data_IF_127401074349
#
_entry.id   IF_127401074349
#
_cell.length_a   1.000
_cell.length_b   1.000
_cell.length_c   1.000
_cell.angle_alpha   90.00
_cell.angle_beta   90.00
_cell.angle_gamma   90.00
#
_symmetry.space_group_name_H-M   'P 1'
#
loop_
_entity.id
_entity.type
_entity.pdbx_description
1 polymer ?
#
# COMPACT_ATOMS: atom_id res chain seq x y z
N UNK A 1 17.62 13.86 -7.75
CA UNK A 1 17.05 12.89 -7.11
C UNK A 1 17.07 11.52 -7.57
N UNK A 2 18.41 10.60 -7.11
CA UNK A 2 18.48 9.29 -7.49
C UNK A 2 17.14 8.46 -7.28
N UNK A 3 15.99 7.81 -8.20
CA UNK A 3 15.59 7.13 -7.79
C UNK A 3 15.73 5.88 -7.16
N UNK A 4 15.09 4.89 -5.96
CA UNK A 4 15.57 3.86 -5.53
C UNK A 4 15.29 2.54 -6.43
N UNK A 5 14.31 3.06 -7.67
CA UNK A 5 13.78 2.28 -8.47
C UNK A 5 14.73 1.68 -9.45
N UNK A 6 15.78 1.74 -9.61
CA UNK A 6 17.09 1.12 -10.45
C UNK A 6 17.18 -0.05 -10.14
N UNK A 7 17.76 -0.02 -8.92
CA UNK A 7 18.47 -1.10 -8.21
C UNK A 7 16.77 -1.84 -6.82
N UNK A 8 16.28 -2.76 -7.43
CA UNK A 8 15.74 -3.70 -6.70
C UNK A 8 16.36 -4.06 -5.63
N UNK A 9 17.20 -3.95 -5.18
CA UNK A 9 17.88 -4.41 -3.93
C UNK A 9 18.58 -4.10 -2.67
N UNK A 10 18.24 -2.66 -3.22
CA UNK A 10 19.23 -1.52 -1.82
C UNK A 10 18.26 -2.03 -0.28
N UNK A 11 17.82 -2.83 -0.02
CA UNK A 11 17.59 -3.12 1.35
C UNK A 11 18.12 -2.37 2.22
N UNK A 12 19.30 -2.07 2.41
CA UNK A 12 19.75 -1.12 3.45
C UNK A 12 19.54 0.43 3.25
N UNK A 13 19.55 0.89 1.63
CA UNK A 13 18.79 2.09 2.05
C UNK A 13 17.63 2.55 1.98
N UNK A 14 16.60 1.23 1.61
CA UNK A 14 15.33 1.20 2.20
C UNK A 14 14.97 1.35 3.78
N UNK A 15 15.54 0.32 4.27
CA UNK A 15 15.63 0.75 6.13
C UNK A 15 15.94 1.84 6.16
N UNK A 16 17.03 2.48 5.81
CA UNK A 16 17.10 3.97 6.22
C UNK A 16 16.08 5.08 6.21
N UNK A 17 15.53 4.77 4.75
CA UNK A 17 14.16 5.67 4.65
C UNK A 17 13.05 5.26 5.22
N UNK A 18 12.79 3.96 5.56
CA UNK A 18 12.08 3.44 7.10
C UNK A 18 12.40 4.38 8.03
N UNK A 19 13.39 4.18 8.55
CA UNK A 19 14.14 4.96 9.86
C UNK A 19 13.21 6.35 10.19
N UNK A 20 13.07 7.32 8.77
CA UNK A 20 13.53 8.15 8.57
C UNK A 20 11.86 8.48 8.91
N UNK A 21 10.41 7.68 8.47
CA UNK A 21 9.14 8.14 8.43
C UNK A 21 8.71 7.95 9.72
N UNK A 22 9.59 7.86 10.76
CA UNK A 22 9.35 7.73 12.43
C UNK A 22 8.44 8.79 12.92
N UNK A 23 8.75 10.24 11.79
CA UNK A 23 8.62 11.36 11.87
C UNK A 23 6.91 11.94 11.22
N UNK A 24 6.22 10.79 10.66
CA UNK A 24 5.35 10.89 9.91
C UNK A 24 4.26 9.67 10.22
N UNK A 25 4.74 8.98 10.03
CA UNK A 25 4.34 7.57 10.71
C UNK A 25 3.78 7.60 12.15
N UNK A 26 2.38 7.24 12.44
CA UNK A 26 1.88 6.62 14.08
C UNK A 26 3.11 5.25 14.44
N UNK A 27 3.38 5.30 15.60
CA UNK A 27 4.55 4.72 16.69
C UNK A 27 4.17 3.31 15.75
N UNK A 28 3.03 2.41 15.67
CA UNK A 28 2.39 1.49 15.55
C UNK A 28 2.59 0.48 14.17
N UNK A 29 2.48 1.67 13.26
CA UNK A 29 2.59 1.35 11.66
C UNK A 29 3.99 1.79 11.86
N UNK A 30 5.08 2.64 12.05
CA UNK A 30 6.06 2.40 11.61
C UNK A 30 7.04 1.41 12.36
N UNK A 31 6.35 0.87 13.35
CA UNK A 31 7.09 -0.27 14.35
C UNK A 31 6.65 -1.74 13.12
N UNK A 32 5.13 -1.49 12.68
CA UNK A 32 5.14 -2.71 11.89
C UNK A 32 5.97 -2.41 10.48
N UNK A 33 6.29 -1.67 9.86
CA UNK A 33 7.44 -1.73 8.75
C UNK A 33 8.74 -2.08 9.05
N UNK A 34 8.75 -1.65 10.03
CA UNK A 34 10.57 -2.41 10.41
C UNK A 34 10.77 -3.45 11.15
N UNK A 35 10.12 -3.95 11.07
CA UNK A 35 9.77 -5.77 12.51
C UNK A 35 9.08 -6.27 11.07
N UNK A 36 8.01 -6.52 10.47
CA UNK A 36 7.13 -7.10 9.39
C UNK A 36 7.20 -6.31 8.09
N UNK A 37 6.84 -7.28 7.13
CA UNK A 37 6.71 -6.88 5.99
C UNK A 37 5.25 -7.32 5.34
N UNK A 38 4.57 -6.61 5.12
CA UNK A 38 3.89 -7.85 3.91
C UNK A 38 3.44 -8.78 2.76
N UNK A 39 5.04 -9.23 2.67
CA UNK A 39 5.62 -9.99 1.73
C UNK A 39 4.65 -11.53 2.08
N UNK A 40 3.99 -12.14 0.92
CA UNK A 40 3.07 -13.06 1.21
C UNK A 40 1.68 -13.21 1.59
N UNK A 41 1.61 -11.89 1.76
CA UNK A 41 0.28 -10.85 2.37
C UNK A 41 -0.73 -11.32 0.58
N UNK A 42 -2.37 -11.44 1.34
CA UNK A 42 -3.31 -10.93 -0.08
C UNK A 42 -3.90 -9.93 0.21
N UNK A 43 -4.17 -9.01 -0.44
CA UNK A 43 -5.21 -8.06 -0.83
C UNK A 43 -6.10 -8.80 -0.88
N UNK A 44 -7.23 -8.57 0.26
CA UNK A 44 -8.63 -8.95 0.19
C UNK A 44 -9.88 -8.26 0.07
N UNK A 45 -9.66 -6.67 -0.09
CA UNK A 45 -10.55 -5.88 -0.76
C UNK A 45 -9.86 -4.42 -0.27
N UNK A 46 -9.80 -3.81 -1.64
CA UNK A 46 -9.64 -2.27 -1.72
C UNK A 46 -10.43 -1.27 -1.58
N UNK A 47 -10.95 -0.04 -1.01
CA UNK A 47 -12.40 0.35 -1.14
C UNK A 47 -11.52 2.00 -1.28
N UNK A 48 -12.74 2.52 -2.29
CA UNK A 48 -12.08 3.90 -2.62
C UNK A 48 -13.12 4.58 -1.49
N UNK A 49 -12.78 5.76 -1.31
CA UNK A 49 -14.32 6.74 -0.44
C UNK A 49 -13.56 8.01 -0.71
N UNK A 50 -14.58 8.56 -1.54
CA UNK A 50 -15.09 9.80 -1.83
C UNK A 50 -15.94 10.64 -0.85
N UNK A 51 -15.50 11.14 0.45
CA UNK A 51 -16.05 12.17 1.20
C UNK A 51 -16.87 13.22 1.37
N UNK A 52 -16.88 14.04 -0.34
CA UNK A 52 -17.12 15.35 -1.19
C UNK A 52 -18.49 15.52 -0.57
N UNK A 53 -18.71 16.58 -0.12
CA UNK A 53 -20.34 17.19 0.74
C UNK A 53 -20.50 18.54 0.43
N UNK A 54 -20.82 18.52 -0.78
CA UNK A 54 -21.23 20.00 -1.55
C UNK A 54 -21.90 21.05 -0.40
N UNK A 55 -22.44 20.88 0.66
CA UNK A 55 -23.11 21.45 1.78
C UNK A 55 -22.38 22.30 2.48
N UNK A 56 -20.48 21.02 2.88
CA UNK A 56 -19.71 21.83 3.67
C UNK A 56 -18.92 23.32 2.20
N UNK A 57 -18.09 24.34 2.81
CA UNK A 57 -17.15 25.18 2.36
C UNK A 57 -16.05 24.60 2.07
N UNK A 58 -15.78 24.80 0.58
CA UNK A 58 -14.52 24.06 0.40
C UNK A 58 -13.47 24.15 1.29
N UNK A 59 -13.10 25.74 1.70
CA UNK A 59 -12.26 25.92 2.74
C UNK A 59 -11.79 24.83 4.19
N UNK A 60 -13.06 24.35 4.76
CA UNK A 60 -13.49 23.51 5.43
C UNK A 60 -13.45 21.97 5.17
N UNK A 61 -13.61 21.12 4.13
CA UNK A 61 -13.29 20.30 3.14
C UNK A 61 -11.96 19.42 4.11
N UNK A 62 -11.96 18.93 5.04
CA UNK A 62 -10.97 17.51 5.22
C UNK A 62 -11.10 16.79 4.25
N UNK A 63 -9.55 16.32 3.79
CA UNK A 63 -9.12 15.23 2.90
C UNK A 63 -10.36 14.49 2.00
N UNK A 64 -10.61 14.79 0.98
CA UNK A 64 -11.95 14.12 0.22
C UNK A 64 -11.63 12.89 -0.07
N UNK A 65 -11.10 12.37 -0.37
CA UNK A 65 -10.65 10.66 -1.05
C UNK A 65 -9.71 9.79 0.28
N UNK A 66 -10.38 8.91 1.05
CA UNK A 66 -9.12 7.76 1.69
C UNK A 66 -9.20 6.77 0.91
N UNK A 67 -8.24 5.67 0.86
CA UNK A 67 -8.19 4.26 0.81
C UNK A 67 -8.32 3.57 1.92
N UNK A 68 -8.79 2.53 1.55
CA UNK A 68 -8.62 1.67 2.65
C UNK A 68 -8.98 0.10 2.29
N UNK A 69 -7.91 -1.05 2.35
CA UNK A 69 -7.40 -2.22 1.99
C UNK A 69 -7.66 -3.10 3.32
N UNK A 70 -7.79 -4.49 2.97
CA UNK A 70 -8.12 -5.54 3.80
C UNK A 70 -7.11 -6.11 3.37
N UNK A 71 -5.58 -6.37 4.21
CA UNK A 71 -4.76 -7.65 4.08
C UNK A 71 -5.16 -8.90 4.75
N UNK A 72 -4.62 -10.16 4.35
CA UNK A 72 -4.52 -11.62 5.11
C UNK A 72 -3.48 -11.43 5.03
N UNK A 73 -2.13 -11.39 6.03
CA UNK A 73 -0.70 -11.84 6.11
C UNK A 73 -0.73 -13.26 6.46
N UNK A 74 0.21 -13.93 5.88
CA UNK A 74 0.88 -14.90 6.41
C UNK A 74 1.37 -15.56 7.58
N UNK A 75 0.82 -14.84 8.70
CA UNK A 75 0.74 -15.53 9.67
C UNK A 75 -0.61 -15.51 10.37
N UNK A 76 -2.06 -15.47 9.20
CA UNK A 76 -3.28 -15.42 9.29
C UNK A 76 -3.72 -14.35 10.13
N UNK A 77 -3.03 -13.28 10.56
CA UNK A 77 -4.05 -12.15 11.34
C UNK A 77 -4.52 -11.15 9.89
N UNK A 78 -5.42 -10.31 9.91
CA UNK A 78 -6.02 -9.48 9.12
C UNK A 78 -5.64 -8.13 9.43
N UNK A 79 -5.05 -7.09 8.55
CA UNK A 79 -4.40 -6.27 8.89
C UNK A 79 -5.76 -4.96 7.99
N UNK A 80 -5.88 -4.17 8.16
CA UNK A 80 -6.83 -3.16 7.82
C UNK A 80 -5.39 -1.56 7.38
N UNK A 81 -5.16 -1.46 6.27
CA UNK A 81 -4.47 -0.55 5.72
C UNK A 81 -5.39 0.56 5.55
N UNK A 82 -5.39 1.79 5.60
CA UNK A 82 -5.33 2.94 5.30
C UNK A 82 -5.02 4.33 5.05
N UNK A 83 -5.04 4.88 4.06
CA UNK A 83 -4.21 6.09 3.26
C UNK A 83 -5.15 7.28 3.34
N UNK A 84 -5.13 8.16 4.37
CA UNK A 84 -5.82 9.51 3.77
C UNK A 84 -5.31 10.48 3.42
N UNK A 85 -5.87 12.03 2.68
CA UNK A 85 -5.59 12.61 2.07
C UNK A 85 -5.07 12.02 0.59
N UNK A 86 -5.84 11.34 -0.32
CA UNK A 86 -5.33 10.73 -1.37
C UNK A 86 -5.18 11.78 -2.59
N UNK A 87 -4.02 11.70 -2.86
CA UNK A 87 -3.55 12.59 -4.37
C UNK A 87 -4.14 12.13 -5.23
N UNK A 88 -2.94 10.40 -5.10
CA UNK A 88 -2.87 9.31 -6.81
C UNK A 88 -2.91 8.27 -5.97
N UNK A 89 -4.08 7.61 -6.78
CA UNK A 89 -4.45 5.92 -6.71
C UNK A 89 -4.69 5.45 -8.09
N UNK A 90 -3.56 4.63 -8.55
CA UNK A 90 -2.66 4.05 -10.05
C UNK A 90 -3.06 2.33 -9.58
N UNK A 91 -3.88 1.52 -10.52
CA UNK A 91 -3.63 0.43 -10.18
C UNK A 91 -3.23 -0.27 -11.85
N UNK A 92 -1.73 -0.60 -12.23
CA UNK A 92 -1.88 -1.49 -13.13
C UNK A 92 -2.26 -3.02 -13.02
N UNK A 93 -3.03 -3.46 -13.56
CA UNK A 93 -3.53 -4.64 -13.81
C UNK A 93 -3.91 -5.47 -14.85
N UNK A 94 -3.44 -6.62 -15.24
CA UNK A 94 -3.51 -7.26 -16.25
C UNK A 94 -3.58 -8.83 -15.96
N UNK A 95 -4.73 -9.30 -16.15
CA UNK A 95 -4.69 -10.62 -15.48
C UNK A 95 -4.07 -11.51 -16.14
N UNK A 96 -3.97 -11.14 -17.49
CA UNK A 96 -3.13 -12.23 -18.23
C UNK A 96 -1.67 -12.08 -17.68
N UNK A 97 -1.15 -11.73 -16.40
CA UNK A 97 -0.10 -12.02 -15.60
C UNK A 97 -0.66 -12.91 -14.97
N UNK A 98 -1.65 -13.17 -13.98
CA UNK A 98 -1.92 -14.03 -13.17
C UNK A 98 -1.99 -15.68 -13.77
N UNK A 99 -0.97 -16.15 -14.18
CA UNK A 99 -1.23 -17.55 -14.44
C UNK A 99 -0.39 -18.32 -13.45
N UNK A 100 -0.60 -19.64 -13.69
CA UNK A 100 -0.19 -20.97 -13.51
C UNK A 100 1.07 -21.03 -13.42
N UNK A 101 2.29 -21.50 -13.18
CA UNK A 101 3.74 -21.28 -13.35
C UNK A 101 3.40 -22.67 -14.30
N UNK A 102 4.08 -22.31 -16.11
CA UNK A 102 4.59 -23.31 -16.69
C UNK A 102 3.22 -23.25 -17.87
N UNK A 103 2.01 -22.47 -17.55
CA UNK A 103 0.85 -22.86 -17.82
C UNK A 103 0.50 -21.30 -18.62
N UNK A 104 -0.08 -21.47 -19.97
CA UNK A 104 -1.00 -20.57 -20.21
C UNK A 104 -2.42 -20.34 -19.87
N UNK A 105 -2.74 -20.68 -18.45
CA UNK A 105 -4.02 -20.80 -17.89
C UNK A 105 -3.73 -19.53 -16.77
N UNK A 106 -4.73 -18.82 -16.99
CA UNK A 106 -5.20 -17.53 -16.23
C UNK A 106 -5.82 -18.19 -15.02
N UNK A 107 -5.44 -17.83 -13.62
CA UNK A 107 -5.93 -18.37 -12.29
C UNK A 107 -6.72 -17.07 -11.95
N UNK A 108 -7.94 -17.31 -11.97
CA UNK A 108 -9.10 -15.91 -11.68
C UNK A 108 -9.16 -16.55 -10.04
N UNK A 109 -8.99 -17.34 -8.75
CA UNK A 109 -9.49 -18.19 -7.84
C UNK A 109 -8.03 -17.01 -6.86
N UNK A 110 -7.15 -16.15 -7.16
CA UNK A 110 -6.15 -15.46 -6.59
C UNK A 110 -6.22 -14.48 -6.62
N UNK A 111 -7.81 -13.51 -7.25
CA UNK A 111 -7.96 -12.24 -6.66
C UNK A 111 -6.83 -11.45 -7.60
N UNK A 112 -5.48 -10.41 -7.14
CA UNK A 112 -4.97 -9.22 -7.59
C UNK A 112 -3.83 -10.10 -7.38
N UNK A 113 -3.32 -11.15 -6.82
CA UNK A 113 -2.49 -12.32 -6.46
C UNK A 113 -1.73 -12.02 -5.24
N UNK A 114 -0.77 -12.22 -4.20
CA UNK A 114 0.05 -12.21 -3.22
C UNK A 114 0.98 -11.12 -3.97
N UNK A 115 1.35 -10.52 -2.72
CA UNK A 115 2.05 -9.34 -2.46
C UNK A 115 3.32 -9.77 -2.32
N UNK A 116 4.31 -9.48 -3.14
CA UNK A 116 5.89 -9.55 -3.27
C UNK A 116 6.96 -8.36 -2.40
N UNK A 117 6.09 -7.05 -2.64
CA UNK A 117 6.87 -6.29 -1.91
C UNK A 117 6.55 -5.39 -1.85
N UNK A 118 6.86 -3.85 -1.25
CA UNK A 118 6.19 -2.90 -1.49
C UNK A 118 7.54 -2.06 -0.83
N UNK A 119 7.25 -0.48 -1.48
CA UNK A 119 8.31 0.63 -0.75
C UNK A 119 7.11 2.21 -0.47
N UNK A 120 7.49 2.28 1.16
CA UNK A 120 6.72 3.60 1.87
C UNK A 120 8.33 4.49 1.95
N UNK A 121 7.75 5.73 0.68
CA UNK A 121 8.95 6.63 0.53
C UNK A 121 8.01 8.15 1.00
N UNK A 122 8.81 9.11 1.32
CA UNK A 122 8.16 10.24 1.72
C UNK A 122 9.47 11.02 0.93
N UNK A 123 7.84 11.87 0.19
CA UNK A 123 8.53 13.07 -0.78
C UNK A 123 8.95 14.10 -0.28
N UNK A 124 9.61 15.17 -1.56
CA UNK A 124 10.15 16.50 -1.14
C UNK A 124 8.93 17.24 -0.31
N UNK A 125 7.52 16.92 -1.22
CA UNK A 125 6.46 18.42 -0.72
C UNK A 125 6.05 17.30 0.72
N UNK A 126 6.85 16.63 1.60
CA UNK A 126 6.16 16.12 3.02
C UNK A 126 5.14 15.12 2.78
N UNK A 127 4.86 14.13 1.34
CA UNK A 127 3.86 13.38 1.30
C UNK A 127 4.15 11.86 1.28
N UNK A 128 3.29 11.08 1.43
CA UNK A 128 4.05 9.34 1.22
C UNK A 128 3.37 8.84 -0.34
N UNK A 129 4.22 8.35 -0.49
CA UNK A 129 4.24 7.57 -1.42
C UNK A 129 4.32 5.86 -1.21
N UNK A 130 3.37 5.27 -1.26
CA UNK A 130 2.97 3.78 -1.11
C UNK A 130 3.27 3.20 -2.96
N UNK A 131 4.53 2.45 -2.90
CA UNK A 131 4.45 1.26 -4.25
C UNK A 131 4.37 -0.06 -3.85
N UNK A 132 3.10 -0.89 -4.45
CA UNK A 132 2.79 -2.25 -3.82
C UNK A 132 3.24 -2.95 -5.32
N UNK A 133 4.29 -4.28 -4.99
CA UNK A 133 4.09 -4.54 -6.32
C UNK A 133 3.78 -6.16 -5.92
N UNK A 134 2.48 -6.74 -6.77
CA UNK A 134 2.36 -8.30 -6.49
C UNK A 134 2.68 -9.32 -7.59
N UNK A 135 3.10 -10.61 -7.14
CA UNK A 135 4.02 -11.46 -8.07
C UNK A 135 3.37 -11.36 -9.45
N UNK A 136 2.20 -11.00 -9.34
CA UNK A 136 1.32 -10.72 -10.65
C UNK A 136 1.96 -9.78 -11.22
N UNK A 137 2.86 -8.62 -11.38
CA UNK A 137 3.53 -7.74 -11.70
C UNK A 137 2.44 -6.27 -11.38
N UNK A 138 1.72 -7.10 -11.31
CA UNK A 138 0.35 -5.81 -10.79
C UNK A 138 0.77 -4.66 -9.64
N UNK A 139 1.00 -3.65 -10.25
CA UNK A 139 1.79 -2.39 -9.52
C UNK A 139 0.04 -1.42 -8.96
N UNK A 140 0.35 -1.22 -7.56
CA UNK A 140 -0.27 -0.22 -6.71
C UNK A 140 0.69 1.54 -6.49
N UNK A 141 -0.23 2.26 -6.95
CA UNK A 141 0.39 3.08 -6.28
C UNK A 141 -0.63 4.17 -5.44
N UNK A 142 0.13 4.41 -4.31
CA UNK A 142 -0.93 5.46 -4.00
C UNK A 142 0.17 6.41 -3.33
N UNK A 143 -0.50 7.66 -3.58
CA UNK A 143 0.33 9.14 -2.88
C UNK A 143 -0.56 9.99 -2.08
N UNK A 144 -0.43 9.81 -0.86
CA UNK A 144 -1.35 10.21 0.80
C UNK A 144 -0.79 10.99 1.06
N UNK A 145 -1.70 11.90 2.33
CA UNK A 145 -0.97 12.37 3.24
C UNK A 145 -0.46 11.89 4.49
N UNK A 146 -1.36 10.65 5.49
CA UNK A 146 -0.89 9.98 6.24
C UNK A 146 -1.39 8.66 5.75
N UNK A 147 -0.51 7.67 6.73
CA UNK A 147 -0.63 6.08 6.04
C UNK A 147 -0.73 5.46 7.24
N UNK A 148 -1.68 4.58 7.71
CA UNK A 148 -1.85 3.77 8.79
C UNK A 148 -2.15 2.36 8.57
N UNK A 149 -1.37 1.20 9.84
CA UNK A 149 -1.70 -0.06 9.73
C UNK A 149 -2.51 -0.16 10.95
N UNK A 150 -3.56 -1.30 11.24
CA UNK A 150 -4.11 -1.45 12.19
C UNK A 150 -4.16 -3.33 12.26
N UNK A 151 -3.77 -3.90 13.18
CA UNK A 151 -4.33 -5.41 13.02
C UNK A 151 -6.05 -5.48 13.75
N UNK A 152 -6.67 -5.96 12.67
CA UNK A 152 -8.28 -6.20 13.01
C UNK A 152 -8.32 -7.74 14.24
N UNK A 153 -9.04 -7.69 14.71
CA UNK A 153 -9.84 -8.59 15.89
C UNK A 153 -10.77 -9.71 15.43
N UNK A 154 -10.16 -10.76 14.68
CA UNK A 154 -11.10 -11.44 14.23
C UNK A 154 -12.13 -11.85 15.41
N UNK A 155 -13.76 -11.45 15.26
CA UNK A 155 -14.53 -11.51 15.74
C UNK A 155 -15.66 -12.81 15.26
#
# INVERSE_FOLDING_TARGET
>A
MNYFTEEKHDLEGYMDNLRTLNKVLDIDTHNFLLNTSFHDSRISEITLVNNYNPEVPDESQESIVSISSTAKHWDNNIYQLLWTDVTIHSIDFDISRNKLFESQKILFNSGLDEWSHDELTLLDNGRLRHEIYLFSQTTIIIECGNFSIKRMDVS
#
